data_IF_998311446182
#
_entry.id   IF_998311446182
#
_cell.length_a   1.000
_cell.length_b   1.000
_cell.length_c   1.000
_cell.angle_alpha   90.00
_cell.angle_beta   90.00
_cell.angle_gamma   90.00
#
_symmetry.space_group_name_H-M   'P 1'
#
loop_
_entity.id
_entity.type
_entity.pdbx_description
1 polymer ?
#
# COMPACT_ATOMS: atom_id res chain seq x y z
N UNK A 1 4.01 -6.48 -9.86
CA UNK A 1 3.05 -6.66 -9.10
C UNK A 1 2.01 -6.25 -8.68
N UNK A 2 1.07 -7.02 -8.32
CA UNK A 2 -0.42 -7.13 -8.19
C UNK A 2 -1.23 -6.20 -7.44
N UNK A 3 -2.10 -5.16 -8.20
CA UNK A 3 -2.77 -4.18 -7.02
C UNK A 3 -3.59 -4.95 -6.01
N UNK A 4 -3.46 -5.75 -6.34
CA UNK A 4 -4.11 -6.96 -4.66
C UNK A 4 -3.64 -6.27 -3.69
N UNK A 5 -2.03 -6.62 -4.07
CA UNK A 5 -1.53 -6.45 -3.29
C UNK A 5 -0.96 -4.93 -2.48
N UNK A 6 -1.74 -3.87 -2.87
CA UNK A 6 -1.13 -2.90 -2.41
C UNK A 6 -2.64 -2.81 -1.32
N UNK A 7 -3.93 -3.24 -2.01
CA UNK A 7 -4.91 -3.34 -0.56
C UNK A 7 -5.29 -3.65 0.03
N UNK A 8 -4.31 -5.11 0.19
CA UNK A 8 -3.93 -6.30 1.25
C UNK A 8 -2.94 -4.91 2.25
N UNK A 9 -1.95 -4.59 1.71
CA UNK A 9 -0.89 -3.78 2.92
C UNK A 9 -1.85 -2.40 3.09
N UNK A 10 -2.68 -2.06 2.47
CA UNK A 10 -3.01 -0.66 2.68
C UNK A 10 -5.03 -1.33 4.07
N UNK A 11 -5.20 -2.42 4.14
CA UNK A 11 -6.18 -3.36 4.92
C UNK A 11 -4.71 -3.44 6.24
N UNK A 12 -3.84 -3.68 6.14
CA UNK A 12 -3.34 -3.53 7.08
C UNK A 12 -2.07 -2.73 7.88
N UNK A 13 -1.98 -1.43 7.28
CA UNK A 13 -2.04 0.13 7.65
C UNK A 13 -2.99 0.28 8.10
N UNK A 14 -4.30 0.20 7.70
CA UNK A 14 -5.35 0.78 8.82
C UNK A 14 -5.72 -0.04 9.75
N UNK A 15 -5.66 -1.62 10.04
CA UNK A 15 -5.58 -2.25 10.97
C UNK A 15 -4.58 -1.48 12.41
N UNK A 16 -3.22 -1.69 11.82
CA UNK A 16 -2.27 -0.98 12.84
C UNK A 16 -2.37 0.36 13.44
N UNK A 17 -2.69 1.14 12.69
CA UNK A 17 -3.32 2.22 12.65
C UNK A 17 -4.35 2.84 13.77
N UNK A 18 -5.38 2.04 13.65
CA UNK A 18 -6.06 1.64 14.66
C UNK A 18 -5.64 1.19 16.09
N UNK A 19 -5.16 0.22 15.95
CA UNK A 19 -4.75 -0.87 17.37
C UNK A 19 -3.33 0.63 17.76
N UNK A 20 -2.88 1.21 17.12
CA UNK A 20 -1.73 2.30 17.96
C UNK A 20 -2.72 3.65 18.43
N UNK A 21 -3.74 3.58 17.88
CA UNK A 21 -5.04 4.98 18.56
C UNK A 21 -5.64 4.59 19.67
N UNK A 22 -6.00 3.42 19.27
CA UNK A 22 -6.43 2.44 20.75
C UNK A 22 -5.71 1.84 22.40
N UNK A 23 -4.34 2.11 21.67
CA UNK A 23 -2.94 2.13 22.93
C UNK A 23 -2.78 3.53 23.24
N UNK A 24 -2.79 4.43 22.81
CA UNK A 24 -2.46 5.63 23.11
C UNK A 24 -3.76 6.22 24.48
N UNK A 25 -4.70 5.67 24.19
CA UNK A 25 -5.83 5.72 24.78
C UNK A 25 -5.74 5.15 26.24
N UNK A 26 -5.28 4.35 25.70
CA UNK A 26 -4.92 2.74 27.26
C UNK A 26 -3.67 3.55 27.99
N UNK A 27 -2.69 4.23 27.68
CA UNK A 27 -1.74 4.83 28.18
C UNK A 27 -0.06 3.97 27.90
N UNK A 28 -0.61 3.31 26.87
CA UNK A 28 0.77 1.28 26.48
C UNK A 28 1.51 2.33 25.09
N UNK A 29 1.95 3.31 25.64
CA UNK A 29 3.09 3.94 24.35
C UNK A 29 4.06 3.34 23.43
N UNK A 30 4.43 2.11 24.44
CA UNK A 30 5.63 1.47 23.79
C UNK A 30 4.72 0.65 22.42
N UNK A 31 3.60 -0.25 22.98
CA UNK A 31 2.63 -1.05 21.92
C UNK A 31 2.08 0.11 20.56
N UNK A 32 1.79 1.33 21.22
CA UNK A 32 1.56 1.95 19.89
C UNK A 32 2.60 2.49 19.27
N UNK A 33 3.89 2.97 19.87
CA UNK A 33 4.69 3.44 18.52
C UNK A 33 5.15 2.13 17.61
N UNK A 34 5.03 0.97 17.96
CA UNK A 34 4.93 -0.59 17.35
C UNK A 34 4.45 -0.38 16.38
N UNK A 35 2.88 0.07 16.80
CA UNK A 35 2.04 -0.48 15.65
C UNK A 35 1.50 0.95 14.57
N UNK A 36 2.04 2.13 14.88
CA UNK A 36 2.22 3.25 14.14
C UNK A 36 3.87 2.94 13.07
N UNK A 37 4.85 2.38 13.60
CA UNK A 37 5.84 2.00 12.69
C UNK A 37 5.14 0.77 11.85
N UNK A 38 4.67 0.07 11.86
CA UNK A 38 4.28 -1.06 11.01
C UNK A 38 3.23 -0.59 10.11
N UNK A 39 2.42 0.29 10.21
CA UNK A 39 1.44 1.00 9.67
C UNK A 39 2.14 1.53 8.81
N UNK A 40 2.96 2.50 8.57
CA UNK A 40 3.98 3.16 7.91
C UNK A 40 4.66 2.40 6.85
N UNK A 41 5.46 1.46 7.78
CA UNK A 41 6.02 0.68 6.79
C UNK A 41 5.15 -0.42 5.38
N UNK A 42 3.79 -0.29 5.94
CA UNK A 42 2.65 -0.64 5.28
C UNK A 42 2.06 -0.21 4.43
N UNK A 43 2.09 1.23 4.54
CA UNK A 43 1.84 2.34 3.76
C UNK A 43 2.96 2.66 2.34
N UNK A 44 4.15 2.15 3.09
CA UNK A 44 5.41 2.51 1.43
C UNK A 44 5.07 1.16 1.19
N UNK A 45 4.76 -0.12 1.72
CA UNK A 45 5.13 -0.89 0.50
C UNK A 45 3.63 -0.84 -0.56
N UNK A 46 2.33 -0.52 0.13
CA UNK A 46 0.99 -0.19 -0.54
C UNK A 46 1.94 0.53 -1.55
N UNK A 47 2.24 2.19 -1.79
CA UNK A 47 3.06 3.00 -2.58
C UNK A 47 4.11 2.36 -3.79
N UNK A 48 4.78 1.92 -3.02
CA UNK A 48 5.69 1.28 -3.91
C UNK A 48 5.22 0.54 -5.21
N UNK A 49 4.06 -0.64 -4.52
CA UNK A 49 3.23 -1.29 -5.79
C UNK A 49 2.56 -0.24 -6.68
N UNK A 50 1.80 0.77 -6.05
CA UNK A 50 1.00 1.75 -6.93
C UNK A 50 1.92 2.23 -7.68
N UNK A 51 3.03 2.72 -7.33
CA UNK A 51 4.37 3.45 -8.09
C UNK A 51 4.73 2.93 -9.40
N UNK A 52 4.95 1.46 -9.47
CA UNK A 52 5.71 1.06 -10.01
C UNK A 52 4.54 0.52 -11.63
N UNK A 53 3.15 -0.23 -10.56
CA UNK A 53 1.70 -0.03 -11.77
C UNK A 53 1.43 1.51 -12.03
N UNK A 54 1.73 2.67 -11.72
CA UNK A 54 2.44 3.51 -12.83
C UNK A 54 2.96 3.89 -13.81
N UNK A 55 4.05 3.56 -13.27
CA UNK A 55 5.46 3.45 -14.06
C UNK A 55 5.06 2.72 -15.66
N UNK A 56 4.88 1.30 -14.82
CA UNK A 56 3.88 0.17 -16.11
C UNK A 56 3.28 1.07 -17.32
N UNK A 57 2.48 1.85 -16.92
CA UNK A 57 1.56 2.33 -17.34
C UNK A 57 1.58 3.02 -18.43
N UNK A 58 2.34 4.29 -18.07
CA UNK A 58 2.97 5.44 -18.56
C UNK A 58 4.11 4.92 -19.62
N UNK A 59 4.81 3.35 -19.19
CA UNK A 59 5.94 2.87 -20.29
C UNK A 59 5.48 2.47 -21.14
N UNK A 60 4.05 2.46 -21.50
CA UNK A 60 3.43 1.33 -22.58
C UNK A 60 3.71 1.84 -23.95
N UNK A 61 4.11 1.45 -24.80
CA UNK A 61 3.75 2.57 -25.76
C UNK A 61 2.42 2.60 -26.70
N UNK A 62 2.71 3.67 -27.41
CA UNK A 62 1.24 3.41 -28.12
C UNK A 62 1.27 2.25 -29.37
N UNK A 63 2.03 1.73 -29.73
CA UNK A 63 2.40 0.61 -30.38
C UNK A 63 1.91 -0.76 -29.95
N UNK A 64 1.62 -1.11 -28.45
CA UNK A 64 1.48 -2.06 -27.61
C UNK A 64 -0.17 -2.13 -27.42
N UNK A 65 -0.57 -1.14 -27.15
CA UNK A 65 -1.69 -0.64 -27.44
C UNK A 65 -2.81 -0.71 -28.60
N UNK A 66 -2.38 -0.87 -29.49
CA UNK A 66 -2.80 -1.41 -31.23
C UNK A 66 -3.05 -2.75 -30.94
N UNK A 67 -1.85 -3.16 -30.66
CA UNK A 67 -2.14 -5.28 -30.77
C UNK A 67 -3.24 -5.84 -29.69
N UNK A 68 -3.36 -4.99 -29.01
CA UNK A 68 -4.08 -5.21 -27.97
C UNK A 68 -5.69 -5.33 -27.78
N UNK A 69 -6.11 -4.46 -29.01
CA UNK A 69 -7.42 -4.26 -29.24
C UNK A 69 -7.70 -4.99 -30.84
N UNK A 70 -6.98 -5.67 -31.40
CA UNK A 70 -6.34 -6.69 -32.56
C UNK A 70 -7.38 -8.39 -32.10
N UNK A 71 -7.20 -8.33 -31.22
CA UNK A 71 -7.32 -9.35 -30.50
C UNK A 71 -8.57 -10.22 -29.43
#
# INVERSE_FOLDING_TARGET
MNLEEAGRQLELAIHDARVAFDCIELEDLDRAQQHAIMARAAVDAAENVIRVALDERDSRTPAEAEDAIAK
#
